data_IF_075541831560
#
_entry.id   IF_075541831560
#
_cell.length_a   1.000
_cell.length_b   1.000
_cell.length_c   1.000
_cell.angle_alpha   90.00
_cell.angle_beta   90.00
_cell.angle_gamma   90.00
#
_symmetry.space_group_name_H-M   'P 1'
#
loop_
_entity.id
_entity.type
_entity.pdbx_description
1 polymer ?
#
# COMPACT_ATOMS: atom_id res chain seq x y z
N UNK A 1 5.73 -21.85 -62.26
CA UNK A 1 4.26 -22.38 -62.97
C UNK A 1 3.58 -23.58 -62.27
N UNK A 2 2.36 -23.69 -61.71
CA UNK A 2 1.60 -22.64 -61.99
C UNK A 2 1.44 -21.14 -60.84
N UNK A 3 0.47 -19.91 -60.98
CA UNK A 3 -0.22 -19.36 -61.53
C UNK A 3 -1.40 -19.38 -61.18
N UNK A 4 -2.90 -18.43 -61.29
CA UNK A 4 -3.61 -18.16 -61.15
C UNK A 4 -4.49 -17.89 -59.50
N UNK A 5 -5.09 -16.82 -59.34
CA UNK A 5 -6.00 -15.39 -59.89
C UNK A 5 -6.42 -14.82 -58.42
N UNK A 6 -6.54 -13.91 -58.44
CA UNK A 6 -8.08 -12.62 -58.04
C UNK A 6 -9.07 -12.35 -58.98
N UNK A 7 -10.44 -12.42 -58.23
CA UNK A 7 -10.67 -11.79 -58.87
C UNK A 7 -12.04 -10.96 -57.52
N UNK A 8 -11.82 -9.50 -57.62
CA UNK A 8 -13.30 -8.40 -57.18
C UNK A 8 -14.27 -8.45 -57.75
N UNK A 9 -15.69 -8.28 -57.68
CA UNK A 9 -16.45 -8.11 -58.19
C UNK A 9 -17.54 -9.57 -57.85
N UNK A 10 -18.92 -9.41 -57.50
CA UNK A 10 -19.75 -9.16 -58.00
C UNK A 10 -21.10 -8.85 -57.44
N UNK A 11 -21.64 -7.21 -57.83
CA UNK A 11 -23.13 -6.79 -57.38
C UNK A 11 -24.51 -7.27 -57.11
N UNK A 12 -25.32 -7.40 -56.50
CA UNK A 12 -27.36 -7.53 -56.47
C UNK A 12 -27.47 -7.26 -55.08
N UNK A 13 -27.91 -6.62 -55.11
CA UNK A 13 -29.79 -5.28 -55.25
C UNK A 13 -31.16 -6.14 -55.58
N UNK A 14 -32.00 -5.60 -54.68
CA UNK A 14 -33.31 -6.25 -54.99
C UNK A 14 -33.87 -6.72 -53.59
N UNK A 15 -35.28 -6.64 -52.94
CA UNK A 15 -36.38 -5.79 -53.10
C UNK A 15 -36.99 -5.92 -51.70
N UNK A 16 -37.32 -4.74 -51.49
CA UNK A 16 -38.49 -3.91 -51.22
C UNK A 16 -40.37 -4.70 -50.24
N UNK A 17 -41.17 -3.50 -49.55
CA UNK A 17 -42.22 -3.79 -49.28
C UNK A 17 -42.35 -4.83 -48.44
N UNK A 18 -43.13 -4.58 -46.91
CA UNK A 18 -44.23 -3.51 -46.59
C UNK A 18 -45.86 -4.13 -46.96
N UNK A 19 -46.15 -4.15 -45.04
CA UNK A 19 -47.47 -4.18 -44.92
C UNK A 19 -47.76 -3.68 -43.59
N UNK A 20 -48.54 -3.32 -42.99
CA UNK A 20 -49.73 -2.48 -42.53
C UNK A 20 -50.42 -3.25 -41.14
N UNK A 21 -50.45 -2.83 -39.65
CA UNK A 21 -51.31 -3.02 -39.29
C UNK A 21 -51.96 -2.76 -37.78
N UNK A 22 -53.10 -2.87 -37.30
CA UNK A 22 -53.41 -2.03 -36.09
C UNK A 22 -54.40 -3.14 -35.37
N UNK A 23 -54.47 -2.36 -33.71
CA UNK A 23 -54.30 -1.53 -33.63
C UNK A 23 -53.46 -0.94 -32.18
N UNK A 24 -53.89 -1.11 -30.35
CA UNK A 24 -54.66 -0.40 -29.89
C UNK A 24 -54.37 0.63 -28.74
N UNK A 25 -55.35 1.20 -27.50
CA UNK A 25 -54.98 1.98 -26.74
C UNK A 25 -54.29 1.45 -25.89
N UNK A 26 -53.36 2.07 -25.26
CA UNK A 26 -52.60 1.63 -23.74
C UNK A 26 -52.32 2.89 -23.33
N UNK A 27 -52.77 3.07 -21.76
CA UNK A 27 -52.89 4.49 -20.89
C UNK A 27 -51.28 5.24 -21.28
N UNK A 28 -51.80 6.86 -20.44
CA UNK A 28 -50.42 7.31 -20.30
C UNK A 28 -50.01 7.58 -18.90
N UNK A 29 -49.80 6.35 -18.33
CA UNK A 29 -49.04 6.12 -16.96
C UNK A 29 -47.81 7.06 -17.37
N UNK A 30 -47.55 7.93 -17.13
CA UNK A 30 -46.06 8.65 -16.51
C UNK A 30 -45.81 8.38 -15.26
N UNK A 31 -45.13 6.76 -15.42
CA UNK A 31 -43.80 6.31 -14.82
C UNK A 31 -42.68 7.01 -14.49
N UNK A 32 -42.46 7.70 -13.70
CA UNK A 32 -41.58 8.63 -13.50
C UNK A 32 -40.06 7.83 -12.81
N UNK A 33 -39.57 7.55 -14.05
CA UNK A 33 -38.41 6.41 -14.28
C UNK A 33 -37.44 7.55 -13.05
N UNK A 34 -36.85 6.77 -11.89
CA UNK A 34 -35.85 7.37 -11.64
C UNK A 34 -34.50 7.45 -12.03
N UNK A 35 -34.15 9.01 -12.86
CA UNK A 35 -32.98 8.97 -13.43
C UNK A 35 -31.85 9.00 -12.73
N UNK A 36 -31.43 7.64 -12.07
CA UNK A 36 -29.96 7.53 -12.02
C UNK A 36 -29.33 7.77 -13.26
N UNK A 37 -28.73 8.61 -12.76
CA UNK A 37 -27.62 9.14 -14.47
C UNK A 37 -26.54 8.01 -14.19
N UNK A 38 -26.32 7.16 -14.93
CA UNK A 38 -25.13 6.54 -14.54
C UNK A 38 -24.14 7.23 -15.27
N UNK A 39 -23.39 8.04 -14.56
CA UNK A 39 -21.74 8.37 -14.67
C UNK A 39 -20.98 7.77 -15.01
N UNK A 40 -21.29 6.50 -16.32
CA UNK A 40 -20.28 5.44 -16.74
C UNK A 40 -19.92 6.00 -17.94
N UNK A 41 -18.21 6.34 -18.21
CA UNK A 41 -17.96 6.47 -19.22
C UNK A 41 -17.52 7.93 -19.40
N UNK A 42 -16.14 8.29 -20.12
CA UNK A 42 -15.65 9.41 -20.36
C UNK A 42 -16.62 9.69 -22.09
N UNK A 43 -16.62 11.13 -22.27
CA UNK A 43 -17.32 11.50 -23.58
C UNK A 43 -16.63 10.86 -24.68
N UNK A 44 -16.52 10.37 -25.27
CA UNK A 44 -16.51 9.74 -26.98
C UNK A 44 -14.83 10.28 -27.48
N UNK A 45 -14.96 11.36 -27.71
CA UNK A 45 -14.00 12.14 -28.44
C UNK A 45 -13.77 13.09 -27.41
N UNK A 46 -12.91 12.56 -25.97
CA UNK A 46 -12.52 13.61 -24.79
C UNK A 46 -11.11 13.19 -25.65
N UNK A 47 -10.61 14.00 -25.16
CA UNK A 47 -8.82 14.44 -25.51
C UNK A 47 -7.84 13.22 -25.06
N UNK A 48 -8.42 12.48 -23.87
CA UNK A 48 -7.59 11.82 -23.20
C UNK A 48 -8.28 10.20 -24.29
N UNK A 49 -8.95 10.36 -24.60
CA UNK A 49 -8.94 8.96 -25.67
C UNK A 49 -8.24 8.97 -26.81
N UNK A 50 -8.54 10.58 -27.35
CA UNK A 50 -7.50 10.36 -28.78
C UNK A 50 -6.22 10.53 -28.04
N UNK A 51 -5.65 10.95 -27.31
CA UNK A 51 -3.96 10.61 -26.80
C UNK A 51 -3.95 9.27 -26.77
N UNK A 52 -4.81 8.19 -26.03
CA UNK A 52 -4.72 6.82 -25.82
C UNK A 52 -4.64 5.83 -26.82
N UNK A 53 -5.79 6.43 -28.42
CA UNK A 53 -5.90 5.68 -29.28
C UNK A 53 -4.06 6.00 -29.92
N UNK A 54 -3.76 7.34 -29.95
CA UNK A 54 -2.25 7.37 -30.24
C UNK A 54 -1.18 6.43 -30.00
N UNK A 55 -1.40 6.12 -28.53
CA UNK A 55 -0.52 5.72 -27.85
C UNK A 55 -0.49 3.82 -27.90
N UNK A 56 -1.98 3.61 -28.20
CA UNK A 56 -1.96 2.50 -28.82
C UNK A 56 -1.46 1.72 -29.90
N UNK A 57 -1.41 2.93 -30.91
CA UNK A 57 -1.04 2.71 -32.00
C UNK A 57 0.79 3.00 -31.91
N UNK A 58 1.41 2.86 -30.86
CA UNK A 58 2.63 3.48 -30.77
C UNK A 58 3.02 4.91 -31.57
N UNK A 59 2.28 5.67 -31.87
CA UNK A 59 2.61 7.24 -32.26
C UNK A 59 2.74 8.20 -30.69
N UNK A 60 3.21 8.03 -30.12
CA UNK A 60 3.79 8.95 -28.79
C UNK A 60 4.36 10.32 -29.66
N UNK A 61 5.29 10.27 -30.62
CA UNK A 61 5.22 11.33 -31.21
C UNK A 61 3.42 12.21 -31.42
N UNK A 62 2.69 11.98 -31.87
CA UNK A 62 1.74 12.63 -31.91
C UNK A 62 0.80 12.78 -30.68
N UNK A 63 0.56 11.84 -29.64
CA UNK A 63 0.22 12.05 -28.75
C UNK A 63 0.57 12.77 -27.55
N UNK A 64 2.04 13.43 -27.85
CA UNK A 64 3.13 14.38 -27.20
C UNK A 64 2.34 15.82 -28.03
N UNK A 65 2.38 15.77 -29.32
CA UNK A 65 2.25 17.28 -30.41
C UNK A 65 0.64 17.58 -29.84
N UNK A 66 -0.80 16.21 -29.23
CA UNK A 66 -1.64 16.97 -29.04
C UNK A 66 -1.60 17.03 -27.75
N UNK A 67 -0.60 17.05 -26.79
CA UNK A 67 -0.91 17.19 -24.94
C UNK A 67 -0.14 18.40 -25.02
N UNK A 68 0.97 18.78 -26.09
CA UNK A 68 1.49 20.11 -26.15
C UNK A 68 0.42 21.11 -26.67
N UNK A 69 -0.27 20.94 -27.92
CA UNK A 69 -1.14 21.56 -28.49
C UNK A 69 -2.79 22.30 -27.49
N UNK A 70 -2.99 21.52 -26.74
CA UNK A 70 -4.01 21.52 -25.74
C UNK A 70 -3.29 22.66 -24.69
N UNK A 71 -2.20 22.16 -24.20
CA UNK A 71 -1.58 23.12 -22.56
C UNK A 71 -1.66 24.24 -23.58
N UNK A 72 -1.11 24.82 -24.57
CA UNK A 72 -1.19 26.38 -25.42
C UNK A 72 -2.40 26.60 -25.20
N UNK A 73 -3.17 25.88 -25.93
CA UNK A 73 -4.45 26.88 -25.79
C UNK A 73 -5.79 26.64 -25.41
N UNK A 74 -5.45 25.79 -24.03
CA UNK A 74 -6.64 25.65 -23.36
C UNK A 74 -5.90 26.37 -21.75
N UNK A 75 -6.96 27.11 -21.17
CA UNK A 75 -6.21 28.20 -19.98
C UNK A 75 -6.26 27.55 -19.06
N UNK A 76 -5.13 27.51 -18.08
CA UNK A 76 -5.02 26.65 -16.41
C UNK A 76 -6.39 26.50 -15.19
N UNK A 77 -7.70 26.86 -15.85
CA UNK A 77 -8.75 27.07 -15.08
C UNK A 77 -9.56 25.85 -15.73
N UNK A 78 -9.39 25.76 -16.87
CA UNK A 78 -10.33 24.29 -17.28
C UNK A 78 -9.51 23.68 -17.28
N UNK A 79 -10.53 22.39 -16.72
CA UNK A 79 -9.82 20.81 -16.58
C UNK A 79 -9.26 20.02 -17.24
N UNK A 80 -9.74 20.59 -18.95
CA UNK A 80 -8.37 19.68 -19.72
C UNK A 80 -7.24 20.17 -19.73
N UNK A 81 -6.89 20.70 -19.25
CA UNK A 81 -5.63 21.36 -18.73
C UNK A 81 -4.88 20.66 -17.55
N UNK A 82 -5.46 19.66 -17.09
CA UNK A 82 -5.43 18.94 -15.38
C UNK A 82 -5.07 17.78 -16.28
N UNK A 83 -6.28 17.43 -17.32
CA UNK A 83 -5.98 16.41 -18.05
C UNK A 83 -4.40 16.09 -19.40
N UNK A 84 -4.03 17.00 -19.76
CA UNK A 84 -3.17 17.13 -20.36
C UNK A 84 -1.81 17.48 -19.85
N UNK A 85 -1.84 17.69 -18.40
CA UNK A 85 -0.72 17.74 -17.76
C UNK A 85 -0.61 16.53 -16.96
N UNK A 86 -1.76 15.56 -16.77
CA UNK A 86 -1.81 13.97 -16.35
C UNK A 86 -0.69 13.07 -17.33
N UNK A 87 -1.38 13.62 -18.97
CA UNK A 87 -0.69 13.04 -20.11
C UNK A 87 0.64 13.45 -20.46
N UNK A 88 1.34 14.42 -20.10
CA UNK A 88 2.56 14.91 -20.58
C UNK A 88 3.35 13.87 -19.27
N UNK A 89 2.70 14.33 -18.27
CA UNK A 89 3.41 13.18 -16.92
C UNK A 89 3.91 11.66 -17.71
N UNK A 90 2.94 11.28 -18.76
CA UNK A 90 2.66 9.68 -18.76
C UNK A 90 3.92 9.35 -20.09
N UNK A 91 3.42 10.52 -21.02
CA UNK A 91 4.37 10.84 -22.34
C UNK A 91 5.52 10.97 -21.77
N UNK A 92 6.47 11.07 -21.01
CA UNK A 92 7.76 11.48 -20.88
C UNK A 92 8.60 10.93 -20.27
N UNK A 93 9.81 10.65 -20.27
CA UNK A 93 10.95 9.42 -19.71
C UNK A 93 11.40 9.87 -18.71
N UNK A 94 11.61 11.49 -18.30
CA UNK A 94 12.08 12.01 -17.32
C UNK A 94 11.37 12.02 -15.91
N UNK A 95 12.04 11.64 -14.98
CA UNK A 95 10.89 11.98 -13.47
C UNK A 95 10.81 13.10 -12.87
N UNK A 96 11.62 13.95 -13.22
CA UNK A 96 11.35 15.57 -12.69
C UNK A 96 10.15 15.96 -13.69
N UNK A 97 10.02 15.60 -15.03
CA UNK A 97 9.08 16.00 -15.36
C UNK A 97 7.89 15.63 -15.17
N UNK A 98 7.61 14.24 -14.80
CA UNK A 98 6.45 13.47 -14.45
C UNK A 98 6.20 14.32 -13.22
N UNK A 99 6.94 14.31 -12.25
CA UNK A 99 6.79 14.53 -10.63
C UNK A 99 6.59 16.20 -11.06
N UNK A 100 7.02 17.47 -11.78
CA UNK A 100 6.50 18.53 -11.70
C UNK A 100 5.02 18.38 -12.40
N UNK A 101 4.59 17.95 -13.35
CA UNK A 101 3.32 17.78 -13.85
C UNK A 101 2.33 17.56 -12.82
N UNK A 102 2.86 15.98 -12.58
CA UNK A 102 1.60 15.54 -11.61
C UNK A 102 1.49 16.14 -10.32
N UNK A 103 2.63 16.88 -9.84
CA UNK A 103 2.55 17.78 -8.31
C UNK A 103 1.30 18.83 -8.95
N UNK A 104 1.43 19.98 -10.04
CA UNK A 104 1.10 20.55 -10.44
C UNK A 104 -0.41 20.24 -10.55
N UNK A 105 -0.66 18.72 -10.99
CA UNK A 105 -2.23 18.30 -11.13
C UNK A 105 -3.04 18.05 -9.73
N UNK A 106 -1.75 17.60 -8.80
CA UNK A 106 -2.80 17.09 -7.33
C UNK A 106 -2.67 18.50 -6.36
N UNK A 107 -2.06 19.35 -7.04
CA UNK A 107 -2.10 20.74 -6.21
C UNK A 107 -3.45 21.67 -7.16
N UNK A 108 -3.82 21.63 -8.63
CA UNK A 108 -4.50 22.60 -9.02
C UNK A 108 -5.89 22.07 -9.42
N UNK A 109 -6.03 21.04 -9.69
CA UNK A 109 -6.71 20.44 -10.04
C UNK A 109 -7.67 19.33 -8.83
N UNK A 110 -7.71 19.36 -7.99
CA UNK A 110 -8.14 18.63 -6.89
C UNK A 110 -9.47 17.47 -7.00
N UNK A 111 -10.07 17.68 -8.38
CA UNK A 111 -11.33 17.56 -8.40
C UNK A 111 -10.96 16.29 -9.58
N UNK A 112 -9.85 16.13 -10.06
CA UNK A 112 -9.42 15.90 -11.67
C UNK A 112 -9.25 14.45 -11.76
N UNK A 113 -10.59 13.40 -12.85
CA UNK A 113 -10.33 11.93 -12.57
C UNK A 113 -9.39 11.55 -12.85
N UNK A 114 -8.11 11.74 -12.94
CA UNK A 114 -6.78 11.23 -13.11
C UNK A 114 -5.76 11.36 -11.59
N UNK A 115 -6.91 12.25 -10.74
CA UNK A 115 -5.82 12.16 -9.55
C UNK A 115 -5.36 11.13 -8.56
N UNK A 116 -6.12 10.29 -8.26
CA UNK A 116 -5.79 9.13 -7.53
C UNK A 116 -4.13 8.18 -8.62
N UNK A 117 -4.47 8.42 -9.88
CA UNK A 117 -3.68 7.47 -10.70
C UNK A 117 -2.03 8.65 -10.88
N UNK A 118 -2.40 9.56 -11.06
CA UNK A 118 -1.47 10.79 -10.36
C UNK A 118 -1.00 10.41 -9.38
N UNK A 119 -1.06 10.42 -8.13
CA UNK A 119 -0.34 9.90 -6.72
C UNK A 119 0.20 9.11 -6.94
N UNK A 120 -0.15 7.86 -7.80
CA UNK A 120 0.65 6.41 -7.50
C UNK A 120 2.00 6.81 -8.69
N UNK A 121 1.25 7.70 -9.71
CA UNK A 121 2.66 7.58 -10.43
C UNK A 121 3.72 8.70 -10.03
N UNK A 122 3.14 9.85 -9.64
CA UNK A 122 3.94 10.65 -8.18
C UNK A 122 4.95 9.64 -7.10
N UNK A 123 4.28 8.75 -6.44
CA UNK A 123 4.92 7.74 -5.67
C UNK A 123 5.96 6.76 -6.65
N UNK A 124 5.75 6.41 -7.68
CA UNK A 124 6.47 6.05 -8.56
C UNK A 124 7.84 6.65 -9.06
N UNK A 125 7.61 7.71 -9.61
CA UNK A 125 8.76 8.61 -9.92
C UNK A 125 9.45 9.11 -8.57
N UNK A 126 8.75 9.04 -7.81
CA UNK A 126 9.79 9.44 -6.35
C UNK A 126 10.39 8.34 -6.28
N UNK A 127 10.05 7.02 -5.78
CA UNK A 127 11.07 5.68 -5.87
C UNK A 127 11.69 5.60 -6.64
N UNK A 128 11.58 6.04 -8.52
CA UNK A 128 12.72 5.54 -9.77
C UNK A 128 14.13 6.79 -9.29
N UNK A 129 13.38 7.92 -8.79
CA UNK A 129 14.18 8.97 -8.25
C UNK A 129 15.43 9.21 -7.12
N UNK A 130 15.13 7.35 -6.20
CA UNK A 130 15.50 7.51 -4.91
C UNK A 130 15.05 7.91 -3.49
N UNK A 131 14.35 8.93 -3.81
CA UNK A 131 13.37 9.74 -3.03
C UNK A 131 12.45 8.90 -1.99
N UNK A 132 13.03 7.61 -1.67
CA UNK A 132 11.61 6.75 -0.82
C UNK A 132 11.07 7.26 0.27
N UNK A 133 11.47 8.49 0.74
CA UNK A 133 10.89 8.88 2.12
C UNK A 133 9.42 9.97 1.11
N UNK A 134 9.77 10.16 0.06
CA UNK A 134 8.98 11.20 -0.31
C UNK A 134 7.58 10.37 -1.18
N UNK A 135 7.87 8.92 -1.37
CA UNK A 135 7.04 8.06 -1.95
C UNK A 135 6.37 7.55 -0.53
N UNK A 136 7.00 7.82 0.28
CA UNK A 136 6.22 7.10 1.46
C UNK A 136 5.22 8.17 1.94
N UNK A 137 5.31 9.07 2.20
CA UNK A 137 4.25 10.52 2.64
C UNK A 137 3.39 10.36 1.60
N UNK A 138 3.65 10.37 0.20
CA UNK A 138 2.42 9.99 -0.89
C UNK A 138 1.48 9.30 -0.50
N UNK A 139 2.14 8.20 -0.47
CA UNK A 139 1.27 6.67 -0.32
C UNK A 139 0.36 6.66 1.01
N UNK A 140 0.85 7.03 2.33
CA UNK A 140 0.52 7.22 3.38
C UNK A 140 -0.90 7.92 3.72
N UNK A 141 -0.69 9.55 2.45
CA UNK A 141 -1.73 10.55 2.51
C UNK A 141 -2.99 9.83 1.69
N UNK A 142 -2.61 9.13 0.49
CA UNK A 142 -3.30 8.57 -0.26
C UNK A 142 -4.34 7.43 0.39
N UNK A 143 -3.38 6.82 0.86
CA UNK A 143 -4.60 5.55 1.96
C UNK A 143 -4.92 6.21 2.90
N UNK A 144 -4.73 7.11 3.85
CA UNK A 144 -5.60 7.55 4.66
C UNK A 144 -6.41 7.96 3.72
N UNK A 145 -6.42 8.99 2.97
CA UNK A 145 -7.56 9.49 2.30
C UNK A 145 -8.47 9.42 1.17
N UNK A 146 -8.12 8.18 0.63
CA UNK A 146 -8.87 7.73 -0.58
C UNK A 146 -8.79 6.00 0.01
N UNK A 147 -8.98 5.56 1.12
CA UNK A 147 -8.78 4.70 1.93
C UNK A 147 -9.85 3.27 0.69
N UNK A 148 -10.70 3.57 0.71
CA UNK A 148 -12.12 2.83 0.05
C UNK A 148 -12.13 3.00 -1.29
N UNK A 149 -11.14 3.33 -1.87
CA UNK A 149 -11.06 3.81 -3.81
C UNK A 149 -10.00 2.22 -4.17
N UNK A 150 -10.20 2.29 -5.53
CA UNK A 150 -9.30 0.79 -5.88
C UNK A 150 -7.95 1.65 -6.09
N UNK A 151 -7.99 3.07 -6.01
CA UNK A 151 -6.61 3.92 -5.70
C UNK A 151 -6.02 4.06 -4.83
N UNK A 152 -6.86 4.03 -3.68
CA UNK A 152 -6.41 3.95 -1.92
C UNK A 152 -6.03 2.51 -2.35
N UNK A 153 -7.07 1.57 -2.29
CA UNK A 153 -5.92 -0.11 -2.43
C UNK A 153 -5.29 -0.41 -2.79
N UNK A 154 -4.59 0.21 -4.20
CA UNK A 154 -3.64 0.05 -5.05
C UNK A 154 -2.13 0.69 -4.13
N UNK A 155 -2.58 2.27 -3.53
CA UNK A 155 -1.71 2.33 -3.03
C UNK A 155 -1.26 1.88 -1.37
N UNK A 156 -2.07 1.18 -0.95
CA UNK A 156 -1.65 0.49 0.62
C UNK A 156 -1.27 -0.65 -0.20
N UNK A 157 -1.30 -1.54 -1.10
CA UNK A 157 -0.27 -2.58 -1.57
C UNK A 157 0.97 -1.87 -1.71
N UNK A 158 1.16 -0.58 -2.43
CA UNK A 158 2.31 -0.26 -2.86
C UNK A 158 2.95 0.12 -1.34
N UNK A 159 2.92 0.74 -0.20
CA UNK A 159 2.61 1.03 1.14
C UNK A 159 3.52 0.30 1.88
N UNK A 160 2.60 -0.84 1.24
CA UNK A 160 2.54 -1.93 2.38
C UNK A 160 4.16 -2.89 1.98
N UNK A 161 4.60 -3.29 0.56
CA UNK A 161 5.87 -3.14 0.02
C UNK A 161 6.77 -2.68 0.77
N UNK A 162 6.82 -1.28 0.28
CA UNK A 162 7.78 -0.51 1.14
C UNK A 162 7.99 -0.71 2.48
N UNK A 163 7.29 -0.55 3.13
CA UNK A 163 6.76 -0.62 4.70
C UNK A 163 7.75 -1.88 5.02
N UNK A 164 7.23 -3.36 4.35
CA UNK A 164 7.96 -4.76 4.40
C UNK A 164 9.62 -4.77 4.42
N UNK A 165 9.75 -3.89 3.04
CA UNK A 165 11.63 -3.48 2.35
C UNK A 165 12.19 -2.45 3.43
N UNK A 166 11.12 -2.04 3.86
CA UNK A 166 12.11 -0.81 5.18
C UNK A 166 12.10 -1.72 6.43
N UNK A 167 11.46 -2.85 6.44
CA UNK A 167 11.63 -3.76 8.39
C UNK A 167 10.37 -3.19 9.02
N UNK A 168 9.42 -2.42 8.50
CA UNK A 168 8.35 -2.15 9.22
C UNK A 168 6.93 -3.29 8.96
N UNK A 169 7.32 -4.31 8.93
CA UNK A 169 6.37 -5.43 8.58
C UNK A 169 5.04 -5.32 8.90
N UNK A 170 5.13 -5.46 10.36
CA UNK A 170 3.70 -5.10 11.30
C UNK A 170 2.34 -3.76 10.99
N UNK A 171 3.47 -2.83 10.86
CA UNK A 171 2.54 -1.76 9.62
C UNK A 171 2.49 -1.62 8.66
N UNK A 172 3.02 -2.79 7.98
CA UNK A 172 2.37 -2.66 6.47
C UNK A 172 1.52 -4.31 6.58
N UNK A 173 1.25 -4.65 7.42
CA UNK A 173 0.40 -5.76 7.66
C UNK A 173 -0.96 -5.21 8.11
N UNK A 174 -1.18 -4.11 8.99
CA UNK A 174 -2.13 -3.35 9.44
C UNK A 174 -2.66 -2.83 7.88
N UNK A 175 -1.78 -2.50 7.23
CA UNK A 175 -2.16 -0.91 6.12
C UNK A 175 -3.07 -3.03 4.81
N UNK A 176 -2.51 -3.73 4.71
CA UNK A 176 -3.20 -4.94 3.66
C UNK A 176 -4.24 -5.21 4.11
N UNK A 177 -4.51 -5.43 5.45
CA UNK A 177 -5.56 -6.27 6.43
C UNK A 177 -6.76 -5.00 5.82
N UNK A 178 -6.12 -4.40 6.34
CA UNK A 178 -7.56 -2.60 6.24
C UNK A 178 -7.85 -3.17 4.73
N UNK A 179 -6.78 -2.84 3.84
CA UNK A 179 -6.72 -2.94 2.32
C UNK A 179 -8.12 -3.82 1.56
N UNK A 180 -7.34 -5.18 2.26
CA UNK A 180 -8.22 -6.65 2.47
C UNK A 180 -9.69 -6.18 2.56
N UNK A 181 -10.14 -5.62 3.75
CA UNK A 181 -11.66 -5.45 4.20
C UNK A 181 -12.42 -4.25 2.97
N UNK A 182 -11.46 -4.12 2.77
CA UNK A 182 -12.34 -2.47 1.60
C UNK A 182 -12.23 -2.48 0.28
N UNK A 183 -11.01 -3.02 -0.33
CA UNK A 183 -11.19 -3.50 -1.91
C UNK A 183 -12.53 -3.85 -2.80
N UNK A 184 -12.92 -3.62 -3.88
CA UNK A 184 -14.29 -3.84 -4.35
C UNK A 184 -13.76 -5.34 -4.81
N UNK A 185 -15.19 -6.48 -4.25
CA UNK A 185 -15.00 -7.05 -5.05
C UNK A 185 -14.85 -7.38 -6.41
N UNK A 186 -15.39 -6.62 -7.20
CA UNK A 186 -14.76 -6.97 -8.94
C UNK A 186 -13.66 -6.67 -8.75
N UNK A 187 -12.73 -6.38 -7.86
CA UNK A 187 -11.59 -5.98 -8.47
C UNK A 187 -10.67 -7.15 -8.09
N UNK A 188 -10.80 -8.92 -8.63
CA UNK A 188 -10.28 -9.76 -8.33
C UNK A 188 -9.10 -9.63 -8.32
N UNK A 189 -8.45 -8.70 -8.98
CA UNK A 189 -6.96 -8.72 -9.09
C UNK A 189 -5.97 -8.37 -8.24
N UNK A 190 -6.36 -7.21 -8.06
CA UNK A 190 -6.25 -6.23 -6.46
C UNK A 190 -6.31 -6.99 -5.37
N UNK A 191 -7.32 -7.54 -4.98
CA UNK A 191 -7.98 -8.72 -4.04
C UNK A 191 -6.59 -9.37 -4.01
N UNK A 192 -6.82 -10.62 -5.07
CA UNK A 192 -5.50 -10.97 -4.99
C UNK A 192 -3.86 -10.94 -5.21
N UNK A 193 -3.41 -9.62 -4.99
CA UNK A 193 -2.20 -9.10 -5.19
C UNK A 193 -2.21 -8.68 -3.68
N UNK A 194 -3.20 -8.11 -2.55
CA UNK A 194 -3.27 -7.99 -1.59
C UNK A 194 -3.35 -9.06 -0.64
N UNK A 195 -4.23 -9.84 -1.28
CA UNK A 195 -3.68 -11.46 -0.42
C UNK A 195 -2.58 -12.35 -0.84
N UNK A 196 -1.36 -12.22 -2.05
CA UNK A 196 -0.53 -12.49 -1.66
C UNK A 196 0.36 -11.58 -0.89
N UNK A 197 0.13 -10.30 -0.61
CA UNK A 197 1.30 -9.22 -0.28
C UNK A 197 0.80 -9.58 1.61
N UNK A 198 0.04 -10.26 1.80
CA UNK A 198 -0.54 -10.78 3.41
C UNK A 198 0.04 -12.09 3.64
N UNK A 199 0.60 -12.91 2.77
CA UNK A 199 0.80 -14.14 3.27
C UNK A 199 2.20 -13.72 4.07
N UNK A 200 3.37 -12.58 3.90
CA UNK A 200 4.34 -11.93 4.85
C UNK A 200 3.62 -11.98 5.83
N UNK A 201 2.55 -11.13 6.05
CA UNK A 201 1.73 -10.93 7.26
C UNK A 201 1.27 -12.72 8.04
N UNK A 202 0.90 -13.41 7.90
CA UNK A 202 0.52 -14.71 8.27
C UNK A 202 1.64 -15.33 9.00
N UNK A 203 2.81 -15.14 7.67
CA UNK A 203 3.77 -16.07 8.62
C UNK A 203 4.79 -15.17 9.91
N UNK A 204 5.14 -13.80 9.64
CA UNK A 204 5.39 -12.69 10.83
C UNK A 204 4.32 -13.34 12.17
N UNK A 205 2.99 -13.38 12.05
CA UNK A 205 2.24 -13.18 13.31
C UNK A 205 2.39 -14.83 13.48
N UNK A 206 2.68 -16.20 12.91
CA UNK A 206 2.64 -17.13 13.39
C UNK A 206 3.95 -16.62 14.06
N UNK A 207 5.35 -16.66 13.69
CA UNK A 207 6.45 -16.61 14.10
C UNK A 207 6.58 -15.39 15.47
N UNK A 208 5.39 -14.93 15.51
CA UNK A 208 5.18 -13.93 17.02
C UNK A 208 4.26 -14.77 18.10
N UNK A 209 3.58 -15.34 17.58
CA UNK A 209 2.37 -16.07 18.61
C UNK A 209 3.39 -17.03 19.33
N UNK A 210 3.01 -17.21 20.57
CA UNK A 210 3.72 -17.56 21.86
C UNK A 210 3.56 -18.95 22.23
N UNK A 211 4.47 -20.08 21.84
CA UNK A 211 4.19 -21.58 21.68
C UNK A 211 4.17 -21.88 22.61
N UNK A 212 2.61 -21.92 23.05
CA UNK A 212 2.02 -23.08 24.10
C UNK A 212 1.96 -24.28 23.54
N UNK A 213 2.69 -24.87 24.29
CA UNK A 213 3.19 -26.15 24.04
C UNK A 213 2.12 -26.34 25.50
N UNK A 214 1.01 -26.94 24.97
CA UNK A 214 -0.44 -27.96 25.22
C UNK A 214 0.52 -28.60 26.32
N UNK A 215 0.19 -28.77 27.91
CA UNK A 215 0.50 -29.46 28.66
C UNK A 215 -0.36 -30.10 29.26
N UNK A 216 -0.91 -30.79 27.67
CA UNK A 216 -1.88 -32.26 28.06
C UNK A 216 -1.11 -32.99 29.06
N UNK A 217 -1.21 -32.91 30.50
CA UNK A 217 -1.40 -33.82 31.45
C UNK A 217 -1.87 -35.31 31.58
N UNK A 218 -0.73 -36.03 32.08
CA UNK A 218 -1.02 -37.70 32.22
C UNK A 218 -1.38 -37.67 33.56
N UNK A 219 -2.36 -37.71 33.64
CA UNK A 219 -3.24 -37.56 35.33
C UNK A 219 -2.51 -39.27 35.80
N UNK A 220 -1.92 -38.94 36.87
CA UNK A 220 -0.99 -40.11 37.66
C UNK A 220 -1.14 -39.77 39.11
N UNK A 221 -1.95 -40.57 39.24
CA UNK A 221 -2.52 -40.39 40.94
C UNK A 221 -1.33 -40.66 42.33
N UNK A 222 -1.02 -39.45 43.13
CA UNK A 222 -0.33 -39.40 44.02
C UNK A 222 -0.27 -40.73 44.94
N UNK A 223 1.21 -40.95 45.01
CA UNK A 223 1.26 -41.86 46.52
C UNK A 223 3.46 -41.77 46.50
N UNK A 224 3.42 -40.96 48.16
CA UNK A 224 5.05 -41.46 48.53
C UNK A 224 6.01 -40.31 48.61
N UNK A 225 6.19 -40.15 49.69
CA UNK A 225 7.24 -39.21 50.45
C UNK A 225 8.77 -39.22 49.48
N UNK A 226 9.44 -37.95 49.76
CA UNK A 226 10.60 -37.50 49.61
C UNK A 226 11.55 -38.46 51.08
N UNK A 227 12.86 -38.72 51.12
CA UNK A 227 13.70 -37.38 50.71
C UNK A 227 14.90 -38.08 49.98
N UNK A 228 15.38 -36.65 49.53
CA UNK A 228 16.54 -36.35 49.18
C UNK A 228 18.20 -37.39 49.22
N UNK A 229 19.16 -37.15 48.51
CA UNK A 229 19.80 -37.62 46.98
C UNK A 229 20.43 -38.20 46.71
N UNK A 230 20.85 -38.16 45.06
CA UNK A 230 22.21 -38.34 44.84
C UNK A 230 22.99 -36.99 44.06
N UNK A 231 24.08 -36.69 44.50
CA UNK A 231 24.99 -35.99 43.20
C UNK A 231 25.48 -36.81 41.82
N UNK A 232 24.49 -35.94 41.07
CA UNK A 232 24.80 -36.10 39.62
C UNK A 232 25.31 -34.79 38.96
N UNK A 233 26.72 -34.65 38.40
CA UNK A 233 27.56 -34.00 38.00
C UNK A 233 27.13 -33.01 37.13
N UNK A 234 27.51 -31.44 36.83
CA UNK A 234 26.90 -30.42 36.13
C UNK A 234 27.82 -31.15 34.42
N UNK A 235 26.63 -31.65 33.59
CA UNK A 235 26.90 -32.15 32.54
C UNK A 235 27.06 -30.43 31.71
N UNK A 236 28.27 -30.16 31.09
CA UNK A 236 28.28 -29.14 30.40
C UNK A 236 27.58 -29.01 28.79
N UNK A 237 26.46 -28.43 29.52
CA UNK A 237 25.20 -27.82 28.50
C UNK A 237 26.26 -26.83 27.64
N UNK A 238 25.97 -27.30 26.48
CA UNK A 238 27.11 -26.00 25.84
C UNK A 238 26.28 -24.98 25.78
N UNK A 239 27.29 -24.05 25.48
CA UNK A 239 27.16 -22.64 25.13
C UNK A 239 25.78 -22.42 24.48
N UNK A 240 24.28 -22.20 24.80
CA UNK A 240 23.09 -21.73 24.48
C UNK A 240 23.58 -19.84 24.81
N UNK A 241 24.32 -19.32 23.94
CA UNK A 241 24.45 -18.12 23.99
C UNK A 241 23.34 -17.30 24.22
N UNK A 242 23.24 -16.70 25.61
CA UNK A 242 22.05 -16.14 25.82
C UNK A 242 21.73 -14.09 25.31
N UNK A 243 20.48 -14.46 24.45
CA UNK A 243 19.77 -13.88 23.76
C UNK A 243 19.37 -13.02 25.25
N UNK A 244 20.13 -11.75 25.17
CA UNK A 244 19.32 -10.25 26.47
C UNK A 244 18.54 -10.06 25.38
N UNK A 245 17.23 -9.61 25.62
CA UNK A 245 16.16 -8.47 25.31
C UNK A 245 16.36 -7.21 25.64
N UNK A 246 16.03 -6.25 24.79
CA UNK A 246 15.95 -4.67 25.26
C UNK A 246 14.69 -4.25 24.37
N UNK A 247 13.77 -2.95 25.43
CA UNK A 247 13.06 -2.58 24.59
C UNK A 247 13.44 -1.25 24.03
N UNK A 248 13.56 -0.94 22.72
CA UNK A 248 13.59 0.20 22.14
C UNK A 248 12.32 1.05 21.87
N UNK A 249 12.27 2.40 22.51
CA UNK A 249 11.35 3.25 22.48
C UNK A 249 11.03 4.25 21.16
N UNK A 250 12.47 4.91 20.62
CA UNK A 250 12.30 5.22 19.68
C UNK A 250 13.93 5.27 18.62
N UNK A 251 14.14 6.28 17.51
CA UNK A 251 15.79 5.95 17.23
C UNK A 251 15.77 7.76 16.64
N UNK A 252 16.37 8.45 16.65
CA UNK A 252 16.76 9.74 16.45
C UNK A 252 18.45 10.01 15.53
N UNK A 253 18.29 10.99 14.49
CA UNK A 253 19.39 12.16 13.70
C UNK A 253 20.17 12.07 14.61
N UNK A 254 19.75 13.01 15.53
CA UNK A 254 20.94 13.55 17.14
C UNK A 254 20.50 13.29 17.96
N UNK A 255 21.93 13.30 18.81
CA UNK A 255 21.92 12.54 19.84
C UNK A 255 21.15 13.34 21.23
N UNK A 256 21.28 14.55 20.90
CA UNK A 256 20.35 15.26 22.03
C UNK A 256 18.77 15.27 22.39
N UNK A 257 18.56 14.76 20.85
CA UNK A 257 17.27 14.20 20.84
C UNK A 257 16.69 12.94 21.62
N UNK A 258 18.20 12.13 21.02
CA UNK A 258 17.72 10.48 21.95
C UNK A 258 17.95 11.33 23.46
N UNK A 259 18.66 11.66 23.60
CA UNK A 259 18.81 12.66 25.39
C UNK A 259 17.58 12.98 25.84
N UNK A 260 17.32 13.67 25.25
CA UNK A 260 15.60 14.53 25.42
C UNK A 260 14.69 13.45 26.43
N UNK A 261 14.61 12.58 25.45
CA UNK A 261 13.56 11.04 25.78
C UNK A 261 14.25 10.22 26.62
N UNK A 262 15.18 10.08 26.31
CA UNK A 262 16.18 8.86 27.42
C UNK A 262 15.84 9.75 29.20
N UNK A 263 15.93 11.07 28.99
CA UNK A 263 15.76 11.89 30.63
C UNK A 263 14.53 11.41 31.10
N UNK A 264 13.37 11.70 30.12
CA UNK A 264 12.17 11.96 30.73
C UNK A 264 11.53 9.97 30.91
N UNK A 265 12.42 9.38 30.27
CA UNK A 265 12.28 7.79 30.74
C UNK A 265 12.44 7.39 32.28
N UNK A 266 13.81 7.51 31.95
CA UNK A 266 14.79 7.75 33.62
C UNK A 266 13.85 8.23 34.55
N UNK A 267 13.68 9.47 34.17
CA UNK A 267 12.47 10.11 35.14
C UNK A 267 10.92 9.97 35.64
N UNK A 268 10.33 8.70 34.70
CA UNK A 268 9.76 7.66 34.81
C UNK A 268 9.61 5.82 35.61
N UNK A 269 11.46 5.73 35.66
CA UNK A 269 11.64 5.04 36.35
C UNK A 269 11.98 4.12 36.07
N UNK A 270 12.43 4.09 34.12
CA UNK A 270 12.83 3.47 33.40
C UNK A 270 14.09 3.47 33.06
N UNK A 271 15.32 1.70 33.47
CA UNK A 271 16.74 1.92 33.09
C UNK A 271 17.03 1.98 31.52
N UNK A 272 16.79 3.86 31.16
CA UNK A 272 17.38 3.91 29.47
C UNK A 272 19.01 4.14 29.36
N UNK A 273 18.96 3.92 28.07
CA UNK A 273 20.65 3.42 27.44
C UNK A 273 20.20 4.28 25.99
N UNK A 274 21.00 4.57 25.56
CA UNK A 274 21.29 5.40 24.04
C UNK A 274 22.69 4.58 23.13
N UNK A 275 22.07 4.35 21.98
CA UNK A 275 23.08 3.57 21.89
C UNK A 275 24.35 4.86 20.40
N UNK A 276 25.43 4.09 20.93
CA UNK A 276 26.36 4.96 20.57
C UNK A 276 26.50 5.39 18.76
N UNK A 277 26.01 4.80 18.02
CA UNK A 277 26.06 4.62 16.58
C UNK A 277 24.75 5.78 16.46
N UNK A 278 24.78 6.23 14.91
CA UNK A 278 23.43 6.63 14.30
C UNK A 278 22.87 5.46 13.77
N UNK A 279 21.50 5.52 13.92
CA UNK A 279 20.66 6.37 14.60
C UNK A 279 20.29 5.87 15.81
N UNK A 280 20.67 7.09 16.52
CA UNK A 280 20.87 6.92 18.13
C UNK A 280 18.98 6.43 18.73
N UNK A 281 19.58 4.90 19.10
CA UNK A 281 18.38 4.56 19.19
C UNK A 281 18.20 4.42 21.20
N UNK A 282 16.73 5.07 21.63
CA UNK A 282 16.57 4.95 22.94
C UNK A 282 16.24 3.38 23.32
N UNK A 283 16.91 2.99 24.30
CA UNK A 283 16.81 1.57 24.99
C UNK A 283 16.24 1.31 26.27
N UNK A 284 15.77 0.81 26.81
CA UNK A 284 14.95 0.26 28.38
C UNK A 284 15.28 -1.42 28.86
N UNK A 285 16.34 -1.47 29.54
CA UNK A 285 16.62 -2.52 30.55
C UNK A 285 17.16 -3.47 29.59
N UNK A 286 18.17 -4.67 30.05
CA UNK A 286 18.63 -6.15 29.70
C UNK A 286 17.52 -6.93 30.46
N UNK A 287 16.72 -7.75 29.61
CA UNK A 287 16.37 -8.57 29.84
C UNK A 287 16.62 -10.05 29.64
N UNK A 288 16.39 -10.74 30.53
CA UNK A 288 17.05 -12.17 29.87
C UNK A 288 16.05 -13.25 29.30
N UNK A 289 14.69 -12.78 29.64
CA UNK A 289 13.36 -12.94 28.95
C UNK A 289 12.72 -12.37 28.08
N UNK A 290 12.06 -12.88 26.79
CA UNK A 290 11.55 -11.80 25.97
C UNK A 290 10.23 -11.15 26.87
N UNK A 291 9.52 -12.17 27.64
CA UNK A 291 8.14 -11.75 28.44
C UNK A 291 8.87 -10.97 29.43
N UNK A 292 10.13 -10.23 30.12
CA UNK A 292 9.91 -9.33 31.07
C UNK A 292 10.27 -7.99 30.51
N UNK A 293 10.40 -8.31 28.62
CA UNK A 293 10.66 -6.98 28.02
C UNK A 293 9.35 -7.02 27.14
N UNK A 294 8.20 -7.95 27.59
CA UNK A 294 6.74 -7.34 26.53
C UNK A 294 6.22 -6.45 27.85
N UNK A 295 6.24 -6.79 29.56
CA UNK A 295 6.03 -6.47 30.39
C UNK A 295 5.95 -4.67 30.05
N UNK A 296 7.43 -4.32 29.94
CA UNK A 296 7.78 -2.79 29.95
C UNK A 296 6.79 -2.72 28.55
N UNK A 297 6.96 -3.10 27.29
CA UNK A 297 6.39 -2.76 26.44
C UNK A 297 4.64 -2.58 26.80
N UNK A 298 4.08 -3.43 27.39
CA UNK A 298 2.79 -3.41 27.86
C UNK A 298 2.52 -1.79 28.58
N UNK A 299 3.24 -1.79 29.71
CA UNK A 299 3.73 -0.75 30.78
C UNK A 299 3.50 0.71 30.00
N UNK A 300 4.61 0.49 29.13
CA UNK A 300 4.74 1.73 28.07
C UNK A 300 3.41 1.87 27.43
N UNK A 301 3.06 1.36 26.65
CA UNK A 301 1.88 1.32 25.77
C UNK A 301 0.72 2.15 26.80
N UNK A 302 0.13 1.27 27.92
CA UNK A 302 -0.42 2.12 28.76
C UNK A 302 -0.82 3.47 28.93
N UNK A 303 0.90 3.72 29.33
CA UNK A 303 1.28 5.09 29.45
C UNK A 303 1.65 5.99 27.75
N UNK A 304 0.82 5.89 26.94
CA UNK A 304 0.82 5.63 25.64
C UNK A 304 2.03 6.62 24.65
N UNK A 305 3.19 5.33 25.16
CA UNK A 305 4.51 5.59 24.53
C UNK A 305 4.54 3.95 23.60
N UNK A 306 5.21 4.72 22.84
CA UNK A 306 4.94 3.02 21.61
C UNK A 306 6.54 2.44 21.78
N UNK A 307 6.83 1.39 21.96
CA UNK A 307 7.85 0.69 21.81
C UNK A 307 8.17 -0.63 21.49
N UNK A 308 9.10 -1.43 21.43
CA UNK A 308 9.52 -2.46 20.30
C UNK A 308 9.87 -3.31 21.22
N UNK A 309 10.35 -5.00 21.21
CA UNK A 309 11.03 -5.48 21.84
C UNK A 309 12.13 -5.58 20.50
N UNK A 310 13.75 -5.69 21.32
CA UNK A 310 14.75 -5.82 20.15
C UNK A 310 16.35 -6.76 20.76
N UNK A 311 16.31 -7.57 20.24
CA UNK A 311 17.98 -8.18 21.08
C UNK A 311 18.66 -7.06 21.85
N UNK A 312 19.29 -7.14 22.61
CA UNK A 312 20.08 -6.10 23.25
C UNK A 312 21.46 -6.24 22.81
N UNK A 313 22.24 -5.30 22.74
CA UNK A 313 23.11 -5.19 21.92
C UNK A 313 24.48 -6.00 22.67
N UNK A 314 25.58 -6.75 21.81
CA UNK A 314 26.41 -7.49 22.65
C UNK A 314 27.65 -6.35 23.38
N UNK A 315 28.20 -6.96 24.34
CA UNK A 315 28.86 -6.31 25.36
C UNK A 315 30.21 -6.26 24.54
#
# INVERSE_FOLDING_TARGET
MPDATDPRRVMRRITRRLLRGLTLVGGLAVLAEPVFAQQTGAAPDSVAHRIQQLVLRGDASAARRLVDSVLVHVGSTDPRYGEALYWRAVLTTSPDSTRRDLLRLVVDYPYSPWMEDALIRLANAELVSGNRASARRHLERMVRDHMVTDGGARAARQLAELMIADGSVIAACNVVDSARSRVSPSNVELANQLTYTGRTCEQVRAAAEPVTTDARQPERRASGSSPQPPLSKPEKTTDRRRVEWSVQVAAYGVRGDASRLAARLSARGYETRITVAKPYRVRIGRFTNRAEAADVVAKLKAEKTAAIIVEAERK
#
